data_IF_382086934231
#
_entry.id   IF_382086934231
#
_cell.length_a   1.000
_cell.length_b   1.000
_cell.length_c   1.000
_cell.angle_alpha   90.00
_cell.angle_beta   90.00
_cell.angle_gamma   90.00
#
_symmetry.space_group_name_H-M   'P 1'
#
loop_
_entity.id
_entity.type
_entity.pdbx_description
1 polymer ?
#
# COMPACT_ATOMS: atom_id res chain seq x y z
N UNK A 1 38.29 -14.42 -4.22
CA UNK A 1 38.89 -16.08 -3.49
C UNK A 1 38.72 -16.31 -2.06
N UNK A 2 37.45 -15.75 -1.09
CA UNK A 2 37.87 -16.68 -0.12
C UNK A 2 36.74 -16.85 0.13
N UNK A 3 36.88 -18.07 1.14
CA UNK A 3 36.04 -19.01 1.72
C UNK A 3 35.73 -18.64 3.14
N UNK A 4 34.23 -19.01 3.79
CA UNK A 4 34.44 -18.63 5.19
C UNK A 4 33.00 -19.33 5.26
N UNK A 5 33.24 -21.08 5.66
CA UNK A 5 32.85 -21.58 5.80
C UNK A 5 31.52 -20.99 7.21
N UNK A 6 30.37 -20.87 7.06
CA UNK A 6 29.50 -21.18 8.52
C UNK A 6 28.61 -22.70 8.31
N UNK A 7 28.70 -23.51 9.22
CA UNK A 7 28.08 -24.89 9.39
C UNK A 7 27.08 -23.98 10.64
N UNK A 8 26.15 -23.98 10.12
CA UNK A 8 25.08 -24.16 11.32
C UNK A 8 24.25 -25.50 11.57
N UNK A 9 24.10 -25.84 12.86
CA UNK A 9 23.75 -27.41 13.49
C UNK A 9 22.52 -27.17 13.48
N UNK A 10 21.12 -27.93 12.78
CA UNK A 10 20.37 -27.92 12.94
C UNK A 10 19.77 -29.24 14.49
N UNK A 11 18.81 -28.72 14.95
CA UNK A 11 18.72 -29.08 16.20
C UNK A 11 17.39 -31.19 15.86
N UNK A 12 17.77 -31.94 16.04
CA UNK A 12 17.87 -33.26 15.98
C UNK A 12 16.41 -33.45 16.75
N UNK A 13 15.42 -34.04 15.59
CA UNK A 13 13.85 -34.61 15.59
C UNK A 13 13.95 -35.45 16.77
N UNK A 14 13.14 -34.97 18.17
CA UNK A 14 12.96 -35.98 18.79
C UNK A 14 11.80 -37.18 18.37
N UNK A 15 12.12 -38.13 18.38
CA UNK A 15 10.85 -39.62 18.13
C UNK A 15 9.94 -39.46 19.74
N UNK A 16 8.51 -39.47 19.41
CA UNK A 16 7.63 -39.72 20.28
C UNK A 16 7.33 -41.43 20.11
N UNK A 17 7.98 -42.09 20.65
CA UNK A 17 7.32 -43.64 20.95
C UNK A 17 6.51 -43.91 22.25
N UNK A 18 5.23 -43.55 22.18
CA UNK A 18 4.05 -43.97 22.55
C UNK A 18 2.65 -44.91 22.06
N UNK A 19 2.89 -45.70 21.14
CA UNK A 19 2.31 -47.05 20.44
C UNK A 19 1.84 -47.82 22.11
N UNK A 20 0.85 -47.28 23.06
CA UNK A 20 0.65 -48.44 24.22
C UNK A 20 -1.12 -48.62 23.97
N UNK A 21 -0.57 -50.52 23.58
CA UNK A 21 -2.13 -51.45 23.33
C UNK A 21 -2.48 -50.75 24.28
N UNK A 22 -4.20 -50.67 23.44
CA UNK A 22 -5.91 -50.64 24.45
C UNK A 22 -6.40 -52.13 23.49
N UNK A 23 -7.30 -52.54 24.05
CA UNK A 23 -7.85 -54.37 23.99
C UNK A 23 -8.70 -53.82 23.05
N UNK A 24 -8.28 -54.77 22.14
CA UNK A 24 -9.87 -55.51 21.12
C UNK A 24 -10.46 -56.17 21.99
N UNK A 25 -11.25 -55.60 22.84
CA UNK A 25 -12.21 -56.88 23.27
C UNK A 25 -13.56 -56.16 23.87
N UNK A 26 -14.81 -56.93 22.43
CA UNK A 26 -15.90 -57.33 22.94
C UNK A 26 -16.99 -55.95 23.13
N UNK A 27 -17.65 -55.28 22.50
CA UNK A 27 -18.69 -55.24 22.03
C UNK A 27 -19.15 -54.90 20.72
N UNK A 28 -20.45 -56.28 20.33
CA UNK A 28 -20.49 -56.14 19.09
C UNK A 28 -22.26 -55.24 19.18
N UNK A 29 -22.00 -54.54 18.19
CA UNK A 29 -23.77 -53.45 18.35
C UNK A 29 -24.50 -54.18 17.22
N UNK A 30 -25.34 -54.19 17.49
CA UNK A 30 -26.46 -54.97 17.32
C UNK A 30 -26.63 -54.39 15.44
N UNK A 31 -26.56 -55.03 14.60
CA UNK A 31 -25.95 -55.20 13.06
C UNK A 31 -27.41 -54.33 12.84
N UNK A 32 -28.58 -54.56 13.11
CA UNK A 32 -29.63 -53.95 12.73
C UNK A 32 -29.61 -52.61 12.40
N UNK A 33 -29.33 -52.20 13.42
CA UNK A 33 -29.68 -50.31 13.60
C UNK A 33 -28.19 -49.86 13.09
N UNK A 34 -27.63 -50.25 12.14
CA UNK A 34 -26.63 -49.60 11.65
C UNK A 34 -26.70 -48.98 10.11
N UNK A 35 -27.88 -49.42 9.42
CA UNK A 35 -28.24 -49.83 8.11
C UNK A 35 -29.33 -48.64 8.10
N UNK A 36 -29.94 -48.32 9.18
CA UNK A 36 -30.81 -46.76 8.77
C UNK A 36 -30.27 -45.05 9.31
N UNK A 37 -29.03 -45.02 9.65
CA UNK A 37 -28.51 -44.56 9.97
C UNK A 37 -27.84 -44.04 8.61
N UNK A 38 -27.32 -44.41 7.63
CA UNK A 38 -27.09 -44.33 6.41
C UNK A 38 -28.26 -43.40 5.41
N UNK A 39 -29.35 -43.97 5.54
CA UNK A 39 -30.35 -43.06 4.64
C UNK A 39 -30.63 -42.05 5.20
N UNK A 40 -30.39 -41.44 6.41
CA UNK A 40 -30.83 -40.20 6.39
C UNK A 40 -29.85 -39.24 6.39
N UNK A 41 -28.57 -39.89 5.37
CA UNK A 41 -27.89 -39.00 4.96
C UNK A 41 -27.84 -38.78 3.45
N UNK A 42 -28.46 -39.29 2.70
CA UNK A 42 -28.84 -39.43 1.24
C UNK A 42 -29.56 -38.23 0.87
N UNK A 43 -30.32 -37.56 1.72
CA UNK A 43 -30.85 -36.16 1.48
C UNK A 43 -30.60 -34.96 1.51
N UNK A 44 -28.74 -34.76 2.07
CA UNK A 44 -28.28 -33.33 2.20
C UNK A 44 -28.04 -32.96 0.65
N UNK A 45 -29.65 -32.24 0.42
CA UNK A 45 -29.63 -31.60 -0.88
C UNK A 45 -28.61 -31.05 -1.15
N UNK A 46 -27.78 -31.26 -1.92
CA UNK A 46 -26.26 -30.31 -2.31
C UNK A 46 -26.33 -28.51 -2.63
N UNK A 47 -26.27 -28.24 -1.20
CA UNK A 47 -26.72 -26.83 -1.02
C UNK A 47 -26.11 -25.81 -2.15
N UNK A 48 -26.38 -25.52 -3.46
CA UNK A 48 -25.49 -24.90 -4.70
C UNK A 48 -25.30 -23.33 -3.86
N UNK A 49 -23.90 -22.78 -4.00
CA UNK A 49 -23.34 -21.86 -3.57
C UNK A 49 -24.78 -20.68 -4.50
N UNK A 50 -24.99 -20.91 -5.81
CA UNK A 50 -26.12 -19.94 -6.72
C UNK A 50 -27.17 -20.03 -6.06
N UNK A 51 -27.74 -20.95 -4.93
CA UNK A 51 -29.02 -20.86 -4.59
C UNK A 51 -28.85 -20.40 -3.13
N UNK A 52 -28.02 -20.10 -2.61
CA UNK A 52 -27.94 -19.08 -1.36
C UNK A 52 -28.23 -17.42 -1.37
N UNK A 53 -29.28 -17.50 -0.63
CA UNK A 53 -29.53 -15.17 -0.69
C UNK A 53 -28.13 -14.69 -0.74
N UNK A 54 -28.44 -13.90 -1.76
CA UNK A 54 -27.26 -12.97 -1.87
C UNK A 54 -26.63 -12.37 -0.70
N UNK A 55 -27.22 -11.84 0.34
CA UNK A 55 -26.57 -11.41 1.74
C UNK A 55 -25.61 -12.66 2.15
N UNK A 56 -25.82 -13.88 2.31
CA UNK A 56 -25.15 -14.58 2.17
C UNK A 56 -24.27 -15.13 1.35
N UNK A 57 -24.17 -14.57 0.23
CA UNK A 57 -23.32 -14.98 -0.53
C UNK A 57 -22.04 -13.90 -0.63
N UNK A 58 -22.38 -12.54 -0.33
CA UNK A 58 -22.06 -11.13 0.05
C UNK A 58 -21.03 -11.32 1.70
N UNK A 59 -21.87 -12.41 2.46
CA UNK A 59 -21.14 -11.98 3.46
C UNK A 59 -19.66 -13.33 3.86
N UNK A 60 -20.13 -14.27 2.83
CA UNK A 60 -19.17 -15.07 2.55
C UNK A 60 -17.73 -14.38 1.42
N UNK A 61 -18.42 -13.69 0.39
CA UNK A 61 -17.19 -12.85 -0.09
C UNK A 61 -16.44 -11.57 0.38
N UNK A 62 -17.10 -10.88 1.45
CA UNK A 62 -16.69 -10.40 2.81
C UNK A 62 -15.36 -10.80 3.36
N UNK A 63 -16.13 -12.06 4.17
CA UNK A 63 -14.92 -12.76 4.74
C UNK A 63 -13.69 -13.59 3.56
N UNK A 64 -14.09 -13.89 2.46
CA UNK A 64 -12.88 -14.56 1.73
C UNK A 64 -12.11 -13.03 1.18
N UNK A 65 -12.55 -12.22 0.84
CA UNK A 65 -11.85 -11.28 -0.05
C UNK A 65 -11.44 -9.59 0.26
N UNK A 66 -12.05 -9.00 1.53
CA UNK A 66 -11.78 -8.02 2.29
C UNK A 66 -10.76 -8.60 3.30
N UNK A 67 -9.20 -7.30 3.38
CA UNK A 67 -8.61 -7.01 4.25
C UNK A 67 -9.03 -6.02 4.91
N UNK A 68 -8.64 -5.71 6.29
CA UNK A 68 -8.63 -4.84 6.93
C UNK A 68 -7.12 -4.38 6.36
N UNK A 69 -6.26 -4.65 6.26
CA UNK A 69 -4.92 -4.00 5.73
C UNK A 69 -4.94 -3.48 4.24
N UNK A 70 -4.35 -1.86 4.22
CA UNK A 70 -4.78 -1.41 2.49
C UNK A 70 -3.55 -2.97 2.02
N UNK A 71 -3.98 -3.26 0.98
CA UNK A 71 -3.43 -4.05 -0.47
C UNK A 71 -2.43 -3.26 -0.94
N UNK A 72 -0.80 -3.86 -0.35
CA UNK A 72 0.22 -3.55 -1.52
C UNK A 72 0.21 -4.32 -2.24
N UNK A 73 1.04 -3.50 -3.49
CA UNK A 73 1.73 -4.53 -4.83
C UNK A 73 2.70 -5.66 -3.99
N UNK A 74 2.62 -6.73 -5.13
CA UNK A 74 3.92 -7.66 -4.40
C UNK A 74 4.91 -7.76 -4.38
N UNK A 75 5.30 -5.95 -4.89
CA UNK A 75 7.00 -5.94 -4.54
C UNK A 75 7.31 -5.21 -2.96
N UNK A 76 6.21 -4.29 -2.54
CA UNK A 76 5.82 -3.63 -1.47
C UNK A 76 5.63 -4.59 -0.02
N UNK A 77 5.23 -6.04 0.04
CA UNK A 77 4.48 -6.62 0.25
C UNK A 77 5.26 -7.15 1.75
N UNK A 78 7.02 -6.67 1.70
CA UNK A 78 7.62 -7.40 2.53
C UNK A 78 7.35 -8.93 2.78
N UNK A 79 7.11 -9.92 2.62
CA UNK A 79 6.32 -11.10 2.63
C UNK A 79 4.78 -11.54 3.61
N UNK A 80 4.12 -10.34 3.59
CA UNK A 80 3.06 -10.05 4.57
C UNK A 80 1.86 -10.72 4.21
N UNK A 81 0.82 -11.39 4.90
CA UNK A 81 0.31 -12.13 4.23
C UNK A 81 -1.19 -11.56 4.62
N UNK A 82 -2.22 -11.65 3.29
CA UNK A 82 -3.65 -10.67 3.78
C UNK A 82 -4.50 -11.97 3.82
N UNK A 83 -4.36 -12.78 3.91
CA UNK A 83 -5.01 -14.13 4.16
C UNK A 83 -6.56 -13.68 3.34
N UNK A 84 -6.42 -13.31 2.08
CA UNK A 84 -7.56 -13.40 1.23
C UNK A 84 -7.36 -14.83 0.54
N UNK A 85 -8.27 -15.29 0.11
CA UNK A 85 -8.92 -16.41 -1.04
C UNK A 85 -9.57 -15.85 -2.26
N UNK A 86 -8.47 -15.90 -3.46
CA UNK A 86 -9.01 -15.36 -4.16
C UNK A 86 -9.80 -16.75 -5.81
N UNK A 87 -9.96 -17.90 -4.62
CA UNK A 87 -10.17 -18.94 -5.38
C UNK A 87 -11.62 -18.90 -6.00
N UNK A 88 -12.50 -17.98 -5.01
CA UNK A 88 -13.78 -17.89 -5.75
C UNK A 88 -14.14 -17.04 -6.69
N UNK A 89 -13.32 -16.24 -6.86
CA UNK A 89 -12.91 -15.54 -8.03
C UNK A 89 -13.05 -15.96 -9.61
N UNK A 90 -12.53 -17.29 -9.28
CA UNK A 90 -12.00 -18.70 -10.47
C UNK A 90 -13.27 -19.75 -10.76
N UNK A 91 -14.19 -19.58 -10.23
CA UNK A 91 -15.33 -20.29 -9.65
C UNK A 91 -16.53 -20.04 -11.02
N UNK A 92 -16.81 -19.40 -11.32
CA UNK A 92 -17.97 -18.94 -12.70
C UNK A 92 -17.56 -17.04 -12.68
N UNK A 93 -18.16 -16.81 -13.97
CA UNK A 93 -18.66 -15.57 -14.39
C UNK A 93 -19.18 -14.68 -13.50
N UNK A 94 -20.26 -14.98 -13.00
CA UNK A 94 -21.62 -14.52 -12.49
C UNK A 94 -20.90 -14.44 -10.91
N UNK A 95 -20.33 -15.27 -10.36
CA UNK A 95 -19.28 -15.13 -9.20
C UNK A 95 -18.54 -13.88 -8.74
N UNK A 96 -17.44 -14.31 -10.09
CA UNK A 96 -16.29 -13.28 -10.49
C UNK A 96 -17.00 -11.88 -10.53
N UNK A 97 -18.21 -11.59 -11.45
CA UNK A 97 -18.77 -9.91 -11.18
C UNK A 97 -19.14 -9.92 -9.53
N UNK A 98 -19.96 -10.60 -9.23
CA UNK A 98 -20.56 -10.05 -8.01
C UNK A 98 -19.55 -9.83 -6.83
N UNK A 99 -18.69 -10.48 -6.97
CA UNK A 99 -17.35 -10.85 -5.96
C UNK A 99 -16.44 -9.47 -6.10
N UNK A 100 -16.07 -9.38 -7.78
CA UNK A 100 -14.69 -8.60 -7.76
C UNK A 100 -15.62 -6.88 -7.30
N UNK A 101 -16.75 -6.85 -7.67
CA UNK A 101 -17.35 -5.63 -7.36
C UNK A 101 -16.88 -5.20 -5.96
N UNK A 102 -17.41 -6.13 -4.85
CA UNK A 102 -16.98 -6.20 -3.52
C UNK A 102 -15.67 -6.01 -2.88
N UNK A 103 -14.66 -7.05 -4.03
CA UNK A 103 -13.33 -7.07 -3.26
C UNK A 103 -13.06 -5.21 -3.74
N UNK A 104 -13.18 -4.72 -4.83
CA UNK A 104 -12.95 -3.23 -4.91
C UNK A 104 -13.96 -2.40 -4.63
N UNK A 105 -14.36 -2.54 -3.80
CA UNK A 105 -15.30 -1.56 -2.84
C UNK A 105 -14.64 -1.63 -1.42
N UNK A 106 -14.63 -2.42 -1.30
CA UNK A 106 -14.44 -2.69 0.29
C UNK A 106 -12.89 -2.45 1.03
N UNK A 107 -11.78 -3.33 0.05
CA UNK A 107 -10.36 -3.06 0.36
C UNK A 107 -10.07 -1.60 -0.28
N UNK A 108 -8.70 -1.39 0.60
CA UNK A 108 -8.32 -0.24 0.53
C UNK A 108 -6.89 -0.67 -0.01
N UNK A 109 -6.42 0.44 -1.50
CA UNK A 109 -5.71 -0.14 -2.01
C UNK A 109 -4.43 0.54 -1.95
N UNK A 110 -2.85 0.50 -2.06
CA UNK A 110 -1.86 1.22 -1.78
C UNK A 110 -1.53 1.44 -2.95
N UNK A 111 -1.74 2.45 -3.81
CA UNK A 111 -1.28 2.56 -5.21
C UNK A 111 0.06 3.53 -4.97
N UNK A 112 1.51 2.54 -5.91
CA UNK A 112 2.63 3.32 -5.89
C UNK A 112 2.93 3.01 -6.90
N UNK A 113 4.65 3.92 -7.38
CA UNK A 113 5.50 2.72 -9.02
C UNK A 113 5.73 1.82 -8.64
N UNK A 114 5.74 1.23 -9.79
CA UNK A 114 6.58 -0.37 -9.52
C UNK A 114 8.19 -0.17 -9.76
N UNK A 115 8.73 -1.23 -8.88
CA UNK A 115 9.84 -0.82 -8.15
C UNK A 115 10.95 -1.44 -9.68
N UNK A 116 10.51 -1.98 -10.63
CA UNK A 116 11.26 -2.66 -11.03
C UNK A 116 11.17 -1.90 -12.36
N UNK A 117 10.84 -0.87 -12.89
CA UNK A 117 10.93 -0.36 -14.07
C UNK A 117 12.30 0.16 -14.50
N UNK A 118 12.92 -0.87 -14.91
CA UNK A 118 14.63 -0.63 -15.76
C UNK A 118 14.22 0.71 -16.17
N UNK A 119 14.47 1.49 -16.04
CA UNK A 119 14.39 3.25 -16.65
C UNK A 119 14.54 2.90 -18.41
N UNK A 120 15.71 2.15 -18.94
CA UNK A 120 15.90 2.40 -20.15
C UNK A 120 15.23 1.74 -21.31
N UNK A 121 14.25 1.04 -20.92
CA UNK A 121 13.47 0.59 -22.46
C UNK A 121 11.68 0.77 -21.59
N UNK A 122 11.36 2.04 -21.02
CA UNK A 122 9.86 2.39 -21.26
C UNK A 122 9.19 1.86 -22.56
N UNK A 123 9.07 0.91 -23.17
CA UNK A 123 8.10 0.75 -24.34
C UNK A 123 7.01 1.66 -24.05
N UNK A 124 6.67 2.67 -24.72
CA UNK A 124 5.38 3.15 -25.28
C UNK A 124 4.08 3.00 -24.15
N UNK A 125 3.73 1.36 -24.53
CA UNK A 125 2.98 0.92 -24.23
C UNK A 125 3.02 0.61 -22.21
N UNK A 126 4.13 0.80 -21.80
CA UNK A 126 4.37 0.59 -20.40
C UNK A 126 3.62 2.07 -19.36
N UNK A 127 3.41 2.83 -20.52
CA UNK A 127 3.45 4.19 -19.76
C UNK A 127 2.13 4.36 -18.68
N UNK A 128 1.05 2.93 -18.45
CA UNK A 128 0.27 3.22 -17.88
C UNK A 128 0.06 2.38 -16.47
N UNK A 129 1.48 1.68 -16.26
CA UNK A 129 1.50 0.75 -15.10
C UNK A 129 1.56 1.17 -13.43
N UNK A 130 -0.21 1.32 -13.13
CA UNK A 130 0.35 1.97 -11.66
C UNK A 130 0.65 0.32 -10.49
N UNK A 131 1.36 0.30 -9.44
CA UNK A 131 1.10 -0.68 -8.45
C UNK A 131 0.26 -0.61 -7.27
N UNK A 132 -0.74 -1.60 -6.75
CA UNK A 132 -0.32 -2.92 -7.77
C UNK A 132 -1.24 -2.86 -9.34
N UNK A 133 -1.10 -3.73 -10.15
CA UNK A 133 -1.78 -3.34 -11.22
C UNK A 133 -2.70 -3.68 -11.36
N UNK A 134 -3.69 -2.91 -11.55
CA UNK A 134 -5.25 -2.78 -11.20
C UNK A 134 -5.60 -2.54 -12.85
N UNK A 135 -6.95 -3.42 -13.33
CA UNK A 135 -7.58 -3.67 -14.24
C UNK A 135 -8.36 -2.23 -14.53
N UNK A 136 -8.57 -1.32 -15.27
CA UNK A 136 -9.05 0.01 -16.20
C UNK A 136 -10.40 -0.21 -15.65
N UNK A 137 -11.28 -1.49 -16.24
CA UNK A 137 -12.32 -1.23 -16.24
C UNK A 137 -12.91 -1.61 -14.55
N UNK A 138 -12.13 -1.87 -13.07
CA UNK A 138 -12.37 -1.86 -12.39
C UNK A 138 -12.14 -0.78 -11.16
N UNK A 139 -11.82 0.52 -12.05
CA UNK A 139 -11.26 1.82 -11.40
C UNK A 139 -12.60 2.11 -10.76
N UNK A 140 -13.60 2.27 -11.86
CA UNK A 140 -14.82 2.78 -11.26
C UNK A 140 -15.76 2.02 -10.19
N UNK A 141 -15.41 0.82 -9.54
CA UNK A 141 -15.71 0.29 -7.99
C UNK A 141 -14.97 0.62 -7.36
N UNK A 142 -13.22 1.24 -7.06
CA UNK A 142 -12.72 2.18 -6.01
C UNK A 142 -13.38 2.84 -5.09
N UNK A 143 -13.76 2.49 -3.56
CA UNK A 143 -13.81 3.40 -2.84
C UNK A 143 -13.16 3.68 -1.69
N UNK A 144 -11.87 2.78 -1.92
CA UNK A 144 -10.80 3.64 -0.78
C UNK A 144 -9.64 3.27 -1.61
N UNK A 145 -8.35 4.51 -1.49
CA UNK A 145 -7.14 4.69 -2.57
C UNK A 145 -6.15 5.33 -1.38
N UNK A 146 -5.20 4.80 -1.31
CA UNK A 146 -4.52 5.51 -0.64
C UNK A 146 -2.83 5.39 -1.63
N UNK A 147 -2.71 6.84 -2.24
CA UNK A 147 -1.49 6.64 -3.37
C UNK A 147 -0.23 7.62 -2.94
N UNK A 148 0.98 6.88 -3.09
CA UNK A 148 2.18 7.64 -2.54
C UNK A 148 2.81 8.61 -3.81
N UNK A 149 2.91 9.76 -3.68
CA UNK A 149 3.15 10.68 -4.38
C UNK A 149 4.61 10.77 -4.58
N UNK A 150 5.78 9.86 -4.05
CA UNK A 150 6.88 9.44 -3.98
C UNK A 150 7.26 8.88 -5.34
N UNK A 151 7.77 9.38 -6.29
CA UNK A 151 8.37 8.90 -7.22
C UNK A 151 10.06 9.28 -7.12
N UNK A 152 10.76 8.23 -6.89
CA UNK A 152 12.16 7.80 -6.72
C UNK A 152 12.59 7.12 -8.21
N UNK A 153 13.44 7.29 -9.22
CA UNK A 153 14.03 6.80 -10.44
C UNK A 153 14.78 5.51 -9.76
N UNK A 154 14.87 4.02 -10.16
CA UNK A 154 15.49 2.95 -9.77
C UNK A 154 16.81 3.70 -10.19
N UNK A 155 17.37 3.86 -11.26
CA UNK A 155 18.81 4.25 -12.03
C UNK A 155 19.06 5.60 -11.27
N UNK A 156 19.93 5.81 -10.77
CA UNK A 156 20.77 7.02 -10.42
C UNK A 156 21.57 6.96 -11.75
N UNK A 157 21.50 7.52 -12.69
CA UNK A 157 21.97 7.69 -14.30
C UNK A 157 23.17 8.43 -13.25
N UNK A 158 24.04 8.36 -13.84
CA UNK A 158 25.49 9.10 -13.32
C UNK A 158 25.34 10.44 -13.99
N UNK A 159 25.43 10.93 -12.44
CA UNK A 159 25.30 12.29 -12.71
C UNK A 159 25.90 13.07 -13.64
N UNK A 160 25.69 13.31 -15.32
CA UNK A 160 27.01 13.89 -15.61
C UNK A 160 27.39 14.94 -14.92
N UNK A 161 28.72 14.94 -15.17
CA UNK A 161 29.42 16.19 -14.08
C UNK A 161 28.63 17.77 -14.91
N UNK A 162 28.59 17.88 -15.88
CA UNK A 162 28.18 19.12 -16.43
C UNK A 162 26.63 19.63 -16.40
N UNK A 163 25.94 18.84 -15.62
CA UNK A 163 24.48 18.91 -15.19
C UNK A 163 24.67 19.62 -14.24
N UNK A 164 24.48 21.47 -14.84
CA UNK A 164 23.95 22.43 -13.90
C UNK A 164 22.78 22.48 -13.08
N UNK A 165 22.81 21.72 -12.20
CA UNK A 165 20.95 22.02 -11.16
C UNK A 165 20.24 22.02 -11.90
N UNK A 166 19.75 21.85 -13.17
CA UNK A 166 18.87 21.44 -13.83
C UNK A 166 17.93 20.77 -13.06
N UNK A 167 16.90 20.99 -12.90
CA UNK A 167 15.69 20.34 -12.18
C UNK A 167 15.12 19.45 -13.44
N UNK A 168 15.68 18.50 -13.94
CA UNK A 168 15.60 17.66 -15.35
C UNK A 168 14.54 18.02 -15.70
N UNK A 169 13.97 18.54 -16.93
CA UNK A 169 13.32 19.24 -17.33
C UNK A 169 11.43 18.79 -16.83
N UNK A 170 11.37 17.64 -17.38
CA UNK A 170 10.41 16.26 -16.95
C UNK A 170 11.17 14.79 -16.88
N UNK A 171 11.03 14.43 -16.13
CA UNK A 171 11.21 13.01 -15.84
C UNK A 171 9.81 11.93 -16.52
N UNK A 172 10.29 11.36 -17.36
CA UNK A 172 8.73 11.10 -18.51
C UNK A 172 8.32 10.20 -17.90
N UNK A 173 8.86 9.23 -16.82
CA UNK A 173 8.54 8.47 -15.75
C UNK A 173 7.45 8.49 -14.84
N UNK A 174 8.03 9.91 -13.87
CA UNK A 174 7.30 10.34 -13.52
C UNK A 174 5.65 11.13 -13.91
N UNK A 175 6.45 11.92 -14.96
CA UNK A 175 5.19 12.57 -15.88
C UNK A 175 3.69 11.18 -16.11
N UNK A 176 4.39 10.55 -16.69
CA UNK A 176 3.59 8.97 -17.20
C UNK A 176 2.89 8.86 -15.46
N UNK A 177 3.42 8.57 -14.50
CA UNK A 177 3.34 8.01 -13.14
C UNK A 177 1.75 9.19 -13.12
N UNK A 178 2.33 10.31 -12.79
CA UNK A 178 1.43 11.46 -12.37
C UNK A 178 -0.41 11.37 -13.16
N UNK A 179 0.14 11.22 -14.44
CA UNK A 179 -1.12 10.76 -15.78
C UNK A 179 -1.83 9.79 -15.27
N UNK A 180 -1.00 8.55 -15.28
CA UNK A 180 -1.65 7.45 -14.41
C UNK A 180 -2.59 7.52 -13.43
N UNK A 181 -2.26 8.34 -12.21
CA UNK A 181 -2.86 8.97 -11.26
C UNK A 181 -4.50 9.51 -11.70
N UNK A 182 -3.74 10.70 -12.69
CA UNK A 182 -4.74 11.28 -12.90
C UNK A 182 -5.92 10.93 -13.87
N UNK A 183 -5.71 9.85 -14.40
CA UNK A 183 -6.96 8.46 -15.22
C UNK A 183 -7.57 7.99 -14.13
N UNK A 184 -6.84 7.41 -12.76
CA UNK A 184 -7.48 6.40 -12.08
C UNK A 184 -8.47 7.63 -11.58
N UNK A 185 -8.06 8.79 -10.75
CA UNK A 185 -8.91 9.27 -10.06
C UNK A 185 -10.49 10.14 -10.61
N UNK A 186 -9.83 10.36 -11.96
CA UNK A 186 -10.78 10.81 -13.05
C UNK A 186 -12.27 9.26 -12.78
N UNK A 187 -11.44 8.12 -13.06
CA UNK A 187 -12.46 7.49 -13.28
C UNK A 187 -13.28 7.07 -12.04
N UNK A 188 -12.13 6.77 -10.92
CA UNK A 188 -12.99 6.28 -9.56
C UNK A 188 -13.91 7.39 -8.57
N UNK A 189 -13.22 8.66 -8.96
CA UNK A 189 -13.29 10.12 -8.84
C UNK A 189 -15.44 9.83 -8.11
N UNK A 190 -16.38 9.98 -8.87
CA UNK A 190 -17.30 10.10 -8.63
C UNK A 190 -17.99 9.38 -7.53
N UNK A 191 -17.51 7.68 -7.25
CA UNK A 191 -17.77 7.47 -6.23
C UNK A 191 -16.53 7.38 -5.19
N UNK A 192 -15.37 7.69 -5.19
CA UNK A 192 -14.50 7.49 -3.87
C UNK A 192 -14.88 7.78 -2.73
N UNK A 193 -14.73 7.24 -1.88
CA UNK A 193 -15.55 7.17 -0.23
C UNK A 193 -14.29 7.87 0.69
N UNK A 194 -12.20 7.49 0.57
CA UNK A 194 -11.45 7.38 1.15
C UNK A 194 -10.25 7.99 -0.10
N UNK A 195 -9.38 8.89 0.28
CA UNK A 195 -8.62 8.73 -0.85
C UNK A 195 -7.61 9.50 0.35
N UNK A 196 -6.09 8.70 0.42
CA UNK A 196 -4.93 9.35 1.51
C UNK A 196 -4.12 9.47 0.53
N UNK A 197 -3.44 10.77 0.68
CA UNK A 197 -2.32 11.07 0.00
C UNK A 197 -0.75 10.39 1.05
N UNK A 198 0.44 9.75 0.93
CA UNK A 198 1.01 9.45 1.08
C UNK A 198 2.46 9.94 0.66
N UNK A 199 3.70 9.90 1.27
CA UNK A 199 5.17 10.55 0.83
C UNK A 199 5.86 9.26 1.94
N UNK A 200 6.09 8.44 1.14
CA UNK A 200 6.96 7.00 1.80
C UNK A 200 8.40 7.63 1.34
N UNK A 201 9.22 8.29 2.56
CA UNK A 201 10.79 8.46 1.80
C UNK A 201 11.49 7.45 2.49
N UNK A 202 11.55 6.17 2.13
CA UNK A 202 12.38 4.80 2.81
C UNK A 202 13.74 5.23 1.74
N UNK A 203 15.20 4.96 3.16
CA UNK A 203 16.13 4.93 3.18
C UNK A 203 16.50 6.51 2.84
N UNK A 204 18.11 6.75 2.29
CA UNK A 204 18.67 8.21 2.86
C UNK A 204 18.42 8.99 1.41
N UNK A 205 16.78 8.79 0.65
CA UNK A 205 16.09 9.58 -0.15
C UNK A 205 16.55 11.09 0.03
N UNK A 206 17.17 11.25 -1.57
CA UNK A 206 18.04 12.69 -1.23
C UNK A 206 16.58 13.81 -1.66
N UNK A 207 16.00 14.53 -0.85
CA UNK A 207 15.37 15.97 -0.42
C UNK A 207 15.14 16.38 -2.03
N UNK A 208 16.36 16.14 -2.84
CA UNK A 208 15.79 16.77 -4.34
C UNK A 208 15.03 15.59 -5.50
N UNK A 209 15.50 14.41 -5.13
CA UNK A 209 14.51 13.24 -5.98
C UNK A 209 13.06 13.48 -5.30
N UNK A 210 12.81 13.44 -3.80
CA UNK A 210 11.57 13.64 -3.74
C UNK A 210 10.85 14.78 -4.09
N UNK A 211 11.61 15.76 -4.18
CA UNK A 211 10.44 17.25 -4.74
C UNK A 211 10.73 17.08 -5.98
N UNK A 212 11.11 15.93 -6.77
CA UNK A 212 11.35 15.51 -8.33
C UNK A 212 9.24 15.60 -8.65
N UNK A 213 9.11 14.75 -7.97
CA UNK A 213 7.32 14.29 -7.96
C UNK A 213 6.68 15.45 -7.26
N UNK A 214 6.18 15.61 -6.69
CA UNK A 214 5.74 17.28 -6.06
C UNK A 214 5.63 17.80 -7.19
N UNK A 215 6.92 18.72 -7.54
CA UNK A 215 6.91 19.45 -8.49
C UNK A 215 5.84 19.35 -9.80
N UNK A 216 6.40 17.91 -10.32
CA UNK A 216 4.93 17.63 -11.37
C UNK A 216 3.63 17.26 -11.02
N UNK A 217 3.90 17.00 -9.80
CA UNK A 217 2.03 17.38 -9.25
C UNK A 217 1.30 18.28 -9.35
N UNK A 218 2.26 19.56 -8.49
CA UNK A 218 1.59 20.87 -9.17
C UNK A 218 1.76 21.55 -10.64
N UNK A 219 2.56 21.26 -11.10
CA UNK A 219 2.56 21.68 -12.53
C UNK A 219 1.59 21.02 -13.72
N UNK A 220 0.85 20.21 -12.98
CA UNK A 220 0.28 19.07 -14.09
C UNK A 220 -1.10 19.33 -13.35
N UNK A 221 -1.88 20.07 -14.11
CA UNK A 221 -2.98 21.23 -14.12
C UNK A 221 -4.10 20.28 -14.07
N UNK A 222 -4.33 19.27 -14.92
CA UNK A 222 -4.85 17.69 -14.85
C UNK A 222 -5.25 17.12 -13.74
N UNK A 223 -4.21 16.82 -12.67
CA UNK A 223 -3.88 16.07 -11.47
C UNK A 223 -4.75 17.24 -10.47
N UNK A 224 -3.80 18.21 -10.59
CA UNK A 224 -4.80 19.29 -9.65
C UNK A 224 -6.48 19.29 -9.38
N UNK A 225 -6.58 19.63 -11.19
CA UNK A 225 -8.32 19.53 -10.77
C UNK A 225 -9.06 18.24 -10.74
N UNK A 226 -8.44 17.73 -10.94
CA UNK A 226 -9.29 15.89 -10.38
C UNK A 226 -9.30 15.79 -9.09
N UNK A 227 -8.09 16.23 -8.72
CA UNK A 227 -7.88 15.78 -6.92
C UNK A 227 -9.04 16.89 -6.44
N UNK A 228 -9.27 18.51 -6.74
CA UNK A 228 -10.19 19.20 -6.40
C UNK A 228 -11.76 18.99 -7.08
N UNK A 229 -11.66 18.23 -8.00
CA UNK A 229 -13.14 18.00 -8.22
C UNK A 229 -13.46 16.15 -7.47
N UNK A 230 -13.04 16.07 -7.10
CA UNK A 230 -13.17 14.52 -6.02
C UNK A 230 -15.10 15.11 -4.87
N UNK A 231 -15.42 14.27 -4.75
CA UNK A 231 -16.46 14.16 -3.74
C UNK A 231 -15.69 14.12 -2.38
N UNK A 232 -14.45 13.95 -1.96
CA UNK A 232 -14.23 13.39 -0.78
C UNK A 232 -13.91 15.13 0.23
N UNK A 233 -14.82 15.29 1.22
CA UNK A 233 -14.37 16.40 1.79
C UNK A 233 -12.94 17.07 1.95
N UNK A 234 -12.20 15.77 2.93
CA UNK A 234 -10.86 16.03 3.55
C UNK A 234 -10.11 14.96 3.04
N UNK A 235 -8.67 15.41 2.48
CA UNK A 235 -7.78 14.68 2.15
C UNK A 235 -6.75 14.46 2.87
N UNK A 236 -6.43 13.24 3.65
CA UNK A 236 -5.10 13.20 4.76
C UNK A 236 -3.73 13.15 3.87
N UNK A 237 -3.07 13.75 4.47
CA UNK A 237 -1.86 13.84 3.21
C UNK A 237 -0.40 13.37 4.28
N UNK A 238 0.33 12.58 4.26
CA UNK A 238 0.94 12.13 5.57
C UNK A 238 2.24 11.51 4.69
N UNK A 239 3.47 12.19 5.27
CA UNK A 239 5.16 12.13 5.07
C UNK A 239 5.38 11.69 6.08
N UNK A 240 5.97 10.17 5.82
CA UNK A 240 6.45 9.22 6.72
C UNK A 240 8.55 9.08 6.50
N UNK A 241 8.84 9.43 7.65
CA UNK A 241 10.09 9.18 6.81
C UNK A 241 10.74 8.12 8.35
N UNK A 242 12.10 7.85 7.87
CA UNK A 242 12.60 7.11 9.32
C UNK A 242 12.62 7.62 10.78
N UNK A 243 12.92 8.65 10.82
CA UNK A 243 13.41 9.47 12.09
C UNK A 243 12.00 10.62 12.51
N UNK A 244 11.01 10.71 11.26
CA UNK A 244 10.11 11.68 11.88
C UNK A 244 8.93 11.65 10.72
N UNK A 245 8.03 11.89 11.20
CA UNK A 245 6.73 11.98 10.35
C UNK A 245 6.15 14.12 10.37
N UNK A 246 4.88 13.64 9.19
CA UNK A 246 4.08 14.31 9.27
C UNK A 246 2.39 14.32 8.94
N UNK A 247 1.43 14.65 9.60
CA UNK A 247 0.27 14.57 9.09
C UNK A 247 -0.70 15.77 9.00
N UNK A 248 -1.32 15.99 7.86
CA UNK A 248 -2.56 16.85 8.02
C UNK A 248 -3.59 16.38 6.94
N UNK A 249 -4.76 17.49 7.02
CA UNK A 249 -6.08 16.81 6.62
C UNK A 249 -5.88 18.38 5.70
N UNK A 250 -6.22 18.22 4.29
CA UNK A 250 -6.89 19.54 3.24
C UNK A 250 -7.38 19.25 3.00
N UNK A 251 -8.44 20.48 2.91
CA UNK A 251 -10.16 20.40 1.83
C UNK A 251 -9.17 19.76 0.45
N UNK A 252 -10.67 19.09 -0.77
CA UNK A 252 -9.43 18.75 -1.52
C UNK A 252 -9.74 20.01 -2.57
N UNK A 253 -10.50 20.95 -2.96
CA UNK A 253 -10.94 22.28 -3.21
C UNK A 253 -9.43 22.98 -2.91
N UNK A 254 -8.74 22.90 -1.39
CA UNK A 254 -7.86 23.81 -1.23
C UNK A 254 -6.22 23.01 -2.50
N UNK A 255 -6.46 22.46 -3.13
CA UNK A 255 -4.99 22.27 -4.31
C UNK A 255 -5.34 22.62 -5.39
N UNK A 256 -6.62 23.65 -5.65
CA UNK A 256 -6.42 24.90 -6.88
C UNK A 256 -5.30 26.12 -5.94
N UNK A 257 -5.64 26.14 -4.62
CA UNK A 257 -5.13 27.31 -4.30
C UNK A 257 -3.71 27.64 -3.51
N UNK A 258 -3.26 26.26 -2.84
CA UNK A 258 -2.66 25.44 -2.25
C UNK A 258 -1.46 24.56 -3.25
N UNK A 259 -0.33 25.25 -3.18
CA UNK A 259 0.90 24.41 -3.62
C UNK A 259 1.08 23.36 -2.84
N UNK A 260 0.65 21.49 -3.73
CA UNK A 260 1.84 20.51 -2.84
C UNK A 260 3.27 20.50 -2.66
N UNK A 261 3.89 21.10 -4.15
CA UNK A 261 4.92 21.15 -3.82
C UNK A 261 5.83 21.87 -2.94
N UNK A 262 4.68 22.82 -2.45
CA UNK A 262 5.39 24.11 -0.93
C UNK A 262 5.42 23.25 0.09
N UNK A 263 4.73 22.86 0.23
CA UNK A 263 4.06 21.85 1.52
C UNK A 263 5.32 21.19 1.70
N UNK A 264 5.60 20.01 0.37
CA UNK A 264 6.77 18.98 0.50
C UNK A 264 7.53 19.74 0.79
N UNK A 265 8.30 21.04 0.40
CA UNK A 265 9.50 21.54 0.55
C UNK A 265 9.48 22.16 2.50
N UNK A 266 8.26 22.59 2.61
CA UNK A 266 8.24 23.38 4.20
C UNK A 266 8.55 22.07 5.29
N UNK A 267 7.74 20.70 4.90
CA UNK A 267 7.71 19.26 5.46
C UNK A 267 9.69 18.76 5.41
N UNK A 268 10.04 18.89 4.52
CA UNK A 268 11.81 18.13 3.89
C UNK A 268 12.61 19.37 5.11
N UNK A 269 12.06 20.43 4.92
CA UNK A 269 12.82 21.65 5.79
C UNK A 269 12.76 21.40 7.47
N UNK A 270 11.68 21.37 7.49
CA UNK A 270 11.79 21.15 9.16
C UNK A 270 12.25 19.65 9.51
N UNK A 271 12.34 18.64 8.73
CA UNK A 271 12.63 17.46 8.66
C UNK A 271 14.30 17.97 8.99
N UNK A 272 14.59 18.06 7.68
CA UNK A 272 16.09 18.38 7.48
C UNK A 272 16.54 19.71 9.09
N UNK A 273 15.82 20.37 10.00
CA UNK A 273 15.97 20.95 10.97
C UNK A 273 15.98 20.13 12.31
N UNK A 274 15.38 19.21 12.10
CA UNK A 274 15.28 18.92 13.35
C UNK A 274 16.34 17.68 13.43
N UNK A 275 17.13 17.23 12.31
CA UNK A 275 18.14 16.34 12.00
C UNK A 275 19.40 17.48 12.45
N UNK A 276 19.99 18.39 11.73
CA UNK A 276 20.72 19.38 12.59
C UNK A 276 20.35 19.28 14.22
N UNK A 277 18.93 19.61 14.99
CA UNK A 277 19.20 20.03 16.24
C UNK A 277 19.40 18.78 16.83
N UNK A 278 19.20 17.66 16.50
CA UNK A 278 19.40 16.19 17.02
C UNK A 278 21.22 16.31 16.89
N UNK A 279 21.77 16.57 15.93
CA UNK A 279 22.98 16.06 15.99
C UNK A 279 23.49 17.33 16.78
N UNK A 280 23.43 18.25 16.73
CA UNK A 280 24.02 19.56 17.67
C UNK A 280 23.72 18.96 18.95
N UNK A 281 22.53 18.43 19.47
CA UNK A 281 22.36 18.37 21.01
C UNK A 281 23.36 16.83 21.24
N UNK A 282 23.55 15.98 20.47
CA UNK A 282 24.65 14.82 20.55
C UNK A 282 25.88 15.49 20.79
N UNK A 283 26.54 16.70 20.44
CA UNK A 283 27.98 17.11 20.25
C UNK A 283 27.79 18.24 21.78
N UNK A 284 26.52 18.22 22.07
CA UNK A 284 26.35 18.96 23.58
C UNK A 284 25.91 18.47 24.66
N UNK A 285 25.88 17.33 24.61
CA UNK A 285 25.72 16.53 26.23
C UNK A 285 26.58 14.64 25.77
N UNK A 286 27.69 14.66 26.44
CA UNK A 286 28.73 13.20 26.55
C UNK A 286 27.34 11.97 27.07
N UNK A 287 26.25 12.36 26.12
CA UNK A 287 24.99 11.55 26.58
C UNK A 287 25.83 10.16 25.46
N UNK A 288 26.20 9.01 25.94
CA UNK A 288 25.93 7.73 25.59
C UNK A 288 25.37 7.12 24.52
N UNK A 289 25.83 6.81 23.71
CA UNK A 289 25.07 6.85 22.31
C UNK A 289 23.81 5.44 22.28
N UNK A 290 23.71 4.87 22.91
CA UNK A 290 23.21 3.88 23.44
C UNK A 290 21.21 4.10 23.92
N UNK A 291 21.09 5.20 23.55
CA UNK A 291 19.61 5.42 24.69
C UNK A 291 18.90 6.22 23.38
N UNK A 292 19.57 6.12 21.60
CA UNK A 292 18.85 6.72 20.23
C UNK A 292 17.86 5.87 19.88
N UNK A 293 17.20 4.96 20.67
CA UNK A 293 15.99 4.37 19.49
C UNK A 293 14.87 5.76 19.82
N UNK A 294 15.27 6.93 18.90
CA UNK A 294 14.97 7.96 18.85
C UNK A 294 13.39 8.02 18.81
N UNK A 295 12.26 8.39 19.55
CA UNK A 295 11.03 8.20 19.29
C UNK A 295 10.79 9.53 18.01
N UNK A 296 9.74 9.11 17.16
CA UNK A 296 9.99 9.15 16.26
C UNK A 296 9.22 11.02 16.21
N UNK A 297 9.89 11.94 15.63
CA UNK A 297 9.35 13.45 15.98
C UNK A 297 8.31 13.59 14.99
N UNK A 298 6.86 14.07 16.01
CA UNK A 298 5.90 14.47 14.70
C UNK A 298 6.35 16.45 14.34
N UNK A 299 6.35 16.65 13.23
CA UNK A 299 7.09 17.77 12.32
C UNK A 299 5.74 18.57 11.97
N UNK A 300 4.44 18.23 12.52
CA UNK A 300 3.18 18.88 12.58
C UNK A 300 3.77 20.60 13.23
N UNK A 301 3.66 20.92 14.55
CA UNK A 301 4.11 21.85 15.47
C UNK A 301 5.26 22.82 14.74
N UNK A 302 6.20 22.31 14.11
CA UNK A 302 7.13 22.83 12.88
C UNK A 302 6.84 23.71 11.80
N UNK A 303 5.95 22.53 11.26
CA UNK A 303 5.23 22.76 9.36
C UNK A 303 4.29 23.69 9.98
N UNK A 304 2.95 23.40 10.82
CA UNK A 304 2.01 24.19 10.74
C UNK A 304 2.71 25.70 11.38
N UNK A 305 3.70 26.13 11.63
CA UNK A 305 3.98 27.44 12.59
C UNK A 305 4.66 28.36 10.92
N UNK A 306 5.43 27.24 10.37
CA UNK A 306 5.79 27.82 9.05
C UNK A 306 4.04 27.75 8.28
N UNK A 307 3.79 27.29 7.85
CA UNK A 307 2.80 27.43 6.95
C UNK A 307 1.56 28.25 7.38
N UNK A 308 1.08 28.79 8.63
CA UNK A 308 0.32 29.86 8.61
C UNK A 308 1.25 31.11 8.62
N UNK A 309 2.42 31.21 8.86
CA UNK A 309 2.89 32.19 8.78
C UNK A 309 2.73 33.69 7.34
N UNK A 310 2.32 32.81 6.27
CA UNK A 310 2.09 33.39 5.14
C UNK A 310 0.54 33.74 5.11
N UNK A 311 0.01 34.64 5.83
CA UNK A 311 -1.46 34.96 5.44
C UNK A 311 -1.87 35.60 4.35
N UNK A 312 -1.81 34.67 3.61
CA UNK A 312 -1.91 34.88 1.78
C UNK A 312 -3.35 34.53 1.29
#
# INVERSE_FOLDING_TARGET
MFKRKHSDSLPSESACPLLSKMREDDIMPDSAAFLEADQCLESVERCRFLELPTELRLMIYDHLLVSYEPLESRDARNDKRYNLSFAILRVNQFVYHEASVLFYQNNIFNISRPANSNAGNFSANDSNQINPPLPRHHWPFLRNISIDLMYTPETSQPESKDAHWSWSRDDPGCVSYIRSLTSLLQLSGPQLRRLKLTANATGSAFARKSLGSFFICDRDRAFVRTLAALKVGTVPIHFDFPDSYFHIEIDARAFLSRSILLMACQVMFCQSQARIDRLLATFGNELSASSLEAERMDLSPLVFKAWNREGH
#
